data_IF_158982951790
#
_entry.id   IF_158982951790
#
_cell.length_a   1.000
_cell.length_b   1.000
_cell.length_c   1.000
_cell.angle_alpha   90.00
_cell.angle_beta   90.00
_cell.angle_gamma   90.00
#
_symmetry.space_group_name_H-M   'P 1'
#
loop_
_entity.id
_entity.type
_entity.pdbx_description
1 polymer ?
#
# COMPACT_ATOMS: atom_id res chain seq x y z
N UNK A 1 -21.57 8.37 28.93
CA UNK A 1 -21.36 7.08 27.89
C UNK A 1 -20.48 7.98 26.84
N UNK A 2 -19.33 8.25 26.59
CA UNK A 2 -18.63 8.87 25.65
C UNK A 2 -18.29 7.94 24.65
N UNK A 3 -18.56 8.11 23.30
CA UNK A 3 -18.01 7.44 22.17
C UNK A 3 -17.17 7.63 21.81
N UNK A 4 -15.96 6.71 21.49
CA UNK A 4 -14.84 6.72 21.31
C UNK A 4 -14.36 7.95 20.43
N UNK A 5 -13.56 8.95 20.34
CA UNK A 5 -12.53 9.53 19.33
C UNK A 5 -12.15 8.89 18.93
N UNK A 6 -12.82 8.69 17.66
CA UNK A 6 -12.08 8.31 16.12
C UNK A 6 -10.97 9.52 15.40
N UNK A 7 -9.95 8.71 15.36
CA UNK A 7 -8.54 9.79 15.11
C UNK A 7 -8.75 10.68 13.90
N UNK A 8 -9.50 11.67 13.98
CA UNK A 8 -10.04 12.46 13.55
C UNK A 8 -8.84 13.18 12.31
N UNK A 9 -7.76 13.23 12.81
CA UNK A 9 -6.49 13.87 12.12
C UNK A 9 -6.15 13.06 11.02
N UNK A 10 -6.47 11.53 10.95
CA UNK A 10 -5.69 10.95 10.15
C UNK A 10 -6.59 10.86 8.28
N UNK A 11 -7.33 10.94 7.99
CA UNK A 11 -8.22 11.46 6.95
C UNK A 11 -7.71 12.70 6.28
N UNK A 12 -7.83 13.83 7.10
CA UNK A 12 -7.19 14.90 6.77
C UNK A 12 -6.14 15.16 6.12
N UNK A 13 -5.15 14.74 7.18
CA UNK A 13 -3.71 14.75 7.02
C UNK A 13 -3.64 14.00 5.51
N UNK A 14 -4.44 12.61 5.70
CA UNK A 14 -3.93 11.73 4.17
C UNK A 14 -4.44 12.44 2.77
N UNK A 15 -5.50 13.25 3.10
CA UNK A 15 -5.87 13.99 2.18
C UNK A 15 -4.95 15.37 1.85
N UNK A 16 -4.72 16.01 2.82
CA UNK A 16 -3.81 16.90 2.82
C UNK A 16 -2.37 16.85 1.88
N UNK A 17 -2.26 15.37 2.18
CA UNK A 17 -0.58 15.32 2.09
C UNK A 17 -0.63 14.36 0.84
N UNK A 18 -1.92 14.23 -0.01
CA UNK A 18 -1.90 14.02 -1.27
C UNK A 18 -1.90 12.19 -0.83
N UNK A 19 -2.47 11.53 -0.22
CA UNK A 19 -2.24 9.93 0.32
C UNK A 19 -3.39 9.88 0.35
N UNK A 20 -5.02 10.03 -0.10
CA UNK A 20 -5.90 10.29 -0.81
C UNK A 20 -6.28 10.63 -0.92
N UNK A 21 -7.43 10.52 -1.91
CA UNK A 21 -8.17 11.59 -2.44
C UNK A 21 -10.11 11.41 -2.14
N UNK A 22 -10.50 12.17 -2.71
CA UNK A 22 -12.07 11.96 -2.33
C UNK A 22 -13.01 12.25 -3.57
N UNK A 23 -13.42 11.29 -3.83
CA UNK A 23 -14.84 10.78 -4.62
C UNK A 23 -15.60 10.78 -4.06
N UNK A 24 -17.20 11.44 -4.90
CA UNK A 24 -18.48 11.72 -4.71
C UNK A 24 -19.13 9.62 -5.53
N UNK A 25 -19.22 8.99 -4.39
CA UNK A 25 -19.41 7.89 -5.14
C UNK A 25 -21.47 8.13 -6.09
N UNK A 26 -22.25 7.10 -6.34
CA UNK A 26 -23.28 7.45 -7.04
C UNK A 26 -24.54 7.47 -6.13
N UNK A 27 -24.54 7.64 -4.99
CA UNK A 27 -25.56 7.85 -3.72
C UNK A 27 -25.33 9.70 -3.40
N UNK A 28 -24.40 9.95 -3.70
CA UNK A 28 -23.50 11.38 -3.37
C UNK A 28 -22.93 11.16 -2.37
N UNK A 29 -22.75 10.47 -1.56
CA UNK A 29 -21.54 10.03 -0.69
C UNK A 29 -20.18 10.44 -0.59
N UNK A 30 -19.27 10.93 0.54
CA UNK A 30 -17.84 11.07 0.06
C UNK A 30 -17.17 9.57 0.18
N UNK A 31 -16.09 8.96 -0.76
CA UNK A 31 -15.30 7.72 -0.79
C UNK A 31 -13.94 8.21 -0.76
N UNK A 32 -13.06 7.06 -0.29
CA UNK A 32 -12.01 7.55 -0.11
C UNK A 32 -10.71 6.55 -1.24
N UNK A 33 -10.96 7.51 -1.91
CA UNK A 33 -9.60 6.55 -3.40
C UNK A 33 -8.12 6.61 -3.15
N UNK A 34 -7.80 5.49 -3.36
CA UNK A 34 -6.04 5.28 -2.93
C UNK A 34 -5.70 4.57 -4.48
N UNK A 35 -4.92 4.92 -4.79
CA UNK A 35 -3.84 4.06 -6.12
C UNK A 35 -3.21 3.32 -4.92
N UNK A 36 -3.05 2.19 -5.46
CA UNK A 36 -2.00 0.97 -4.73
C UNK A 36 -1.25 0.44 -6.13
N UNK A 37 0.04 -0.05 -6.01
CA UNK A 37 0.64 -0.60 -6.96
C UNK A 37 1.16 -2.07 -5.85
N UNK A 38 1.08 -3.19 -6.46
CA UNK A 38 1.05 -4.48 -5.86
C UNK A 38 1.81 -4.90 -6.56
N UNK A 39 2.62 -5.79 -6.08
CA UNK A 39 4.31 -6.28 -6.56
C UNK A 39 4.30 -7.95 -6.50
N UNK A 40 3.83 -9.01 -7.89
CA UNK A 40 4.33 -9.87 -7.78
C UNK A 40 5.51 -10.70 -7.77
N UNK A 41 6.22 -10.84 -7.05
CA UNK A 41 7.23 -11.47 -7.07
C UNK A 41 7.41 -13.20 -7.01
N UNK A 42 7.71 -13.77 -8.14
CA UNK A 42 7.62 -14.79 -8.61
C UNK A 42 9.11 -15.45 -8.94
N UNK A 43 9.57 -16.50 -8.00
CA UNK A 43 11.03 -17.68 -8.62
C UNK A 43 10.60 -18.21 -9.37
N UNK A 44 11.67 -18.95 -10.35
CA UNK A 44 11.77 -19.54 -11.58
C UNK A 44 10.83 -20.81 -10.98
N UNK A 45 11.21 -21.34 -10.15
CA UNK A 45 9.97 -22.51 -9.33
C UNK A 45 8.33 -22.07 -9.30
N UNK A 46 8.45 -21.17 -9.81
CA UNK A 46 7.15 -20.47 -9.95
C UNK A 46 6.53 -20.24 -8.36
N UNK A 47 7.16 -20.31 -7.31
CA UNK A 47 6.87 -20.07 -6.44
C UNK A 47 6.29 -18.14 -6.20
N UNK A 48 5.33 -17.98 -4.85
CA UNK A 48 5.74 -15.97 -5.10
C UNK A 48 5.81 -15.54 -3.40
N UNK A 49 6.27 -14.60 -3.68
CA UNK A 49 6.83 -14.10 -2.57
C UNK A 49 5.51 -13.36 -1.76
N UNK A 50 5.33 -13.80 -0.62
CA UNK A 50 4.05 -12.86 0.09
C UNK A 50 4.30 -12.59 1.24
N UNK A 51 3.85 -11.15 2.09
CA UNK A 51 4.00 -10.78 3.31
C UNK A 51 3.39 -11.34 4.20
N UNK A 52 3.96 -12.39 5.17
CA UNK A 52 3.07 -13.40 5.96
C UNK A 52 2.84 -13.05 7.63
N UNK A 53 3.70 -11.63 7.74
CA UNK A 53 3.29 -10.77 9.12
C UNK A 53 3.59 -9.58 9.50
N UNK A 54 3.61 -8.59 9.85
CA UNK A 54 3.80 -7.04 10.21
C UNK A 54 3.83 -6.30 11.81
N UNK A 55 5.04 -6.39 11.79
CA UNK A 55 5.02 -5.66 12.96
C UNK A 55 3.60 -4.68 13.54
N UNK A 56 2.85 -5.02 14.10
CA UNK A 56 2.29 -4.30 15.03
C UNK A 56 2.65 -3.19 15.93
N UNK A 57 1.93 -2.17 16.51
CA UNK A 57 1.83 -1.91 17.56
C UNK A 57 2.97 -2.10 18.81
N UNK A 58 4.05 -1.30 19.11
CA UNK A 58 4.97 -1.89 20.45
C UNK A 58 4.09 -1.77 21.88
N UNK A 59 3.33 -2.58 22.23
CA UNK A 59 2.48 -2.64 23.44
C UNK A 59 3.90 -3.63 24.55
N UNK A 60 3.66 -2.88 26.10
CA UNK A 60 4.70 -2.91 26.57
C UNK A 60 6.16 -3.29 26.40
N UNK A 61 6.21 -2.62 25.78
CA UNK A 61 8.20 -2.78 24.98
C UNK A 61 8.23 -3.96 24.18
N UNK A 62 7.36 -4.65 24.04
CA UNK A 62 7.52 -6.12 23.06
C UNK A 62 6.73 -5.99 21.65
N UNK A 63 7.68 -6.41 20.63
CA UNK A 63 7.00 -5.79 19.43
C UNK A 63 6.07 -7.24 19.03
N UNK A 64 4.98 -7.06 18.74
CA UNK A 64 3.61 -7.80 18.58
C UNK A 64 3.83 -8.13 17.15
N UNK A 65 3.97 -9.22 16.35
CA UNK A 65 3.90 -9.28 14.67
C UNK A 65 2.34 -9.98 14.48
N UNK A 66 1.66 -8.94 13.76
CA UNK A 66 0.32 -9.47 13.31
C UNK A 66 0.55 -10.07 12.04
N UNK A 67 -0.71 -11.02 11.99
CA UNK A 67 -0.41 -12.40 11.12
C UNK A 67 -0.69 -11.28 9.59
N UNK A 68 -0.43 -11.50 8.47
CA UNK A 68 -0.61 -10.66 7.08
C UNK A 68 -0.58 -11.79 6.45
N UNK A 69 -0.79 -11.94 4.98
CA UNK A 69 -0.95 -12.36 4.08
C UNK A 69 -1.53 -12.19 2.50
N UNK A 70 -0.41 -11.01 2.35
CA UNK A 70 -0.51 -9.33 1.52
C UNK A 70 0.72 -9.78 0.62
N UNK A 71 0.44 -9.59 -0.79
CA UNK A 71 1.82 -9.25 -1.73
C UNK A 71 1.92 -8.25 -1.71
N UNK A 72 3.27 -7.81 -1.53
CA UNK A 72 4.32 -6.65 -1.48
C UNK A 72 3.64 -5.39 -1.92
N UNK A 73 2.84 -4.65 -1.11
CA UNK A 73 2.07 -2.96 -1.77
C UNK A 73 2.29 -1.73 -1.14
N UNK A 74 2.11 -0.83 -2.05
CA UNK A 74 2.80 0.29 -1.43
C UNK A 74 1.42 1.32 -2.28
N UNK A 75 1.15 2.17 -1.46
CA UNK A 75 0.28 3.66 -1.82
C UNK A 75 0.69 4.29 -2.76
N UNK A 76 0.68 4.36 -3.49
CA UNK A 76 0.99 6.01 -4.21
C UNK A 76 0.41 7.51 -3.85
N UNK A 77 1.12 8.31 -3.98
CA UNK A 77 0.77 9.70 -3.74
C UNK A 77 0.16 10.21 -5.11
N UNK A 78 -0.80 11.08 -4.93
CA UNK A 78 -1.31 11.49 -6.32
C UNK A 78 -0.45 12.51 -7.01
N UNK A 79 1.13 13.18 -6.07
CA UNK A 79 2.11 13.78 -6.58
C UNK A 79 2.80 12.32 -7.52
N UNK A 80 3.13 11.05 -7.32
CA UNK A 80 3.34 10.43 -8.06
C UNK A 80 2.88 10.40 -9.41
N UNK A 81 3.71 10.48 -10.23
CA UNK A 81 3.23 9.82 -11.97
C UNK A 81 2.94 8.90 -11.66
N UNK A 82 1.89 8.19 -12.48
CA UNK A 82 1.88 6.67 -12.72
C UNK A 82 3.05 6.38 -14.54
N UNK A 83 4.00 6.83 -13.69
CA UNK A 83 5.55 5.93 -14.20
C UNK A 83 5.47 5.02 -13.79
N UNK A 84 5.36 3.83 -14.27
CA UNK A 84 5.17 2.54 -13.58
C UNK A 84 6.56 2.04 -13.09
N UNK A 85 7.85 2.51 -13.68
CA UNK A 85 9.44 2.48 -13.30
C UNK A 85 9.51 2.92 -12.41
N UNK A 86 8.92 4.25 -12.29
CA UNK A 86 9.07 4.77 -10.31
C UNK A 86 8.31 4.46 -9.71
N UNK A 87 7.44 3.60 -9.71
CA UNK A 87 6.38 2.80 -8.41
C UNK A 87 6.89 1.54 -8.53
N UNK A 88 7.93 1.11 -9.57
CA UNK A 88 8.72 -0.16 -9.15
C UNK A 88 9.76 -0.33 -8.19
N UNK A 89 10.53 0.79 -9.16
CA UNK A 89 11.50 1.49 -7.59
C UNK A 89 11.15 1.83 -6.34
N UNK A 90 10.53 2.51 -6.41
CA UNK A 90 9.87 3.07 -4.43
C UNK A 90 9.61 2.18 -4.12
N UNK A 91 9.07 1.18 -4.75
CA UNK A 91 8.84 0.00 -4.04
C UNK A 91 9.49 -0.92 -3.61
N UNK A 92 10.67 -1.39 -4.64
CA UNK A 92 12.17 -1.88 -4.24
C UNK A 92 13.24 -1.09 -3.03
N UNK A 93 12.70 -0.31 -3.28
CA UNK A 93 13.75 0.76 -1.70
C UNK A 93 13.31 -0.10 -0.79
N UNK A 94 11.64 -0.43 -0.52
CA UNK A 94 11.15 -1.23 0.37
C UNK A 94 11.57 -2.83 0.80
N UNK A 95 12.29 -3.05 -0.86
CA UNK A 95 12.30 -4.86 -0.77
C UNK A 95 13.56 -4.64 -1.10
N UNK A 96 14.68 -3.59 -0.38
CA UNK A 96 16.10 -3.45 -0.62
C UNK A 96 17.28 -5.06 -0.85
N UNK A 97 16.81 -6.28 -0.27
CA UNK A 97 17.35 -7.54 -0.27
C UNK A 97 17.15 -8.25 -1.72
N UNK A 98 16.13 -7.53 -2.19
CA UNK A 98 15.51 -8.10 -3.21
C UNK A 98 16.10 -7.12 -4.56
N UNK A 99 16.64 -6.07 -4.37
CA UNK A 99 16.27 -5.49 -5.68
C UNK A 99 17.50 -5.15 -6.68
N UNK A 100 18.62 -5.82 -6.00
CA UNK A 100 19.63 -6.48 -7.29
C UNK A 100 19.19 -7.83 -8.14
N UNK A 101 18.16 -8.46 -7.53
CA UNK A 101 17.95 -10.09 -8.12
C UNK A 101 16.53 -9.90 -8.68
N UNK A 102 15.82 -9.04 -8.81
CA UNK A 102 14.23 -8.65 -9.96
C UNK A 102 14.63 -8.35 -10.78
N UNK A 103 13.79 -8.43 -11.89
CA UNK A 103 13.27 -7.99 -12.97
C UNK A 103 12.15 -7.43 -13.06
N UNK A 104 11.70 -6.32 -13.27
CA UNK A 104 10.04 -6.27 -14.04
C UNK A 104 9.98 -6.98 -15.43
N UNK A 105 9.02 -7.91 -15.38
CA UNK A 105 8.73 -9.01 -16.31
C UNK A 105 7.43 -8.21 -17.10
N UNK A 106 6.14 -7.98 -16.08
CA UNK A 106 4.86 -7.47 -16.83
C UNK A 106 4.25 -6.56 -15.73
N UNK A 107 3.32 -5.73 -16.15
CA UNK A 107 2.62 -4.22 -15.28
C UNK A 107 1.51 -4.71 -16.11
N UNK A 108 0.06 -4.48 -14.80
CA UNK A 108 -1.02 -4.81 -15.30
C UNK A 108 -1.76 -3.24 -14.64
N UNK A 109 -2.09 -2.58 -15.24
CA UNK A 109 -3.28 -1.49 -14.50
C UNK A 109 -4.60 -1.89 -14.31
N UNK A 110 -5.09 -1.54 -13.47
CA UNK A 110 -6.50 -1.95 -13.12
C UNK A 110 -7.15 -0.61 -12.89
N UNK A 111 -8.11 -0.24 -13.90
CA UNK A 111 -9.05 0.85 -13.95
C UNK A 111 -10.20 0.06 -13.15
N UNK A 112 -11.26 0.99 -12.48
CA UNK A 112 -12.30 0.82 -11.80
C UNK A 112 -13.62 1.72 -13.09
N UNK A 113 -14.05 0.82 -13.57
CA UNK A 113 -14.82 0.66 -14.40
C UNK A 113 -16.48 1.66 -13.83
#
# INVERSE_FOLDING_TARGET
KSLPLVKQNSLWDEVMTGKSDLSVNKKGEPERVVRVVVLQLQRDDGDIFVQLGKEGDEEQGQRHMAPACALPAMKLSTEDTIDEHVAYRKLLTKLKPLAGSSQLTRIEVANED
#
